data_IF_969584765861
#
_entry.id   IF_969584765861
#
_cell.length_a   1.000
_cell.length_b   1.000
_cell.length_c   1.000
_cell.angle_alpha   90.00
_cell.angle_beta   90.00
_cell.angle_gamma   90.00
#
_symmetry.space_group_name_H-M   'P 1'
#
loop_
_entity.id
_entity.type
_entity.pdbx_description
1 polymer ?
#
# COMPACT_ATOMS: atom_id res chain seq x y z
N UNK A 1 27.19 6.77 -5.45
CA UNK A 1 26.65 6.84 -3.90
C UNK A 1 24.71 6.51 -4.21
N UNK A 2 23.92 5.71 -4.31
CA UNK A 2 22.98 5.40 -4.13
C UNK A 2 21.97 5.69 -2.31
N UNK A 3 21.47 6.44 -2.87
CA UNK A 3 20.40 6.91 -1.56
C UNK A 3 19.41 5.90 -0.77
N UNK A 4 20.01 5.10 0.38
CA UNK A 4 18.95 4.11 0.53
C UNK A 4 17.43 5.17 0.85
N UNK A 5 16.09 3.98 0.89
CA UNK A 5 15.12 5.02 1.03
C UNK A 5 14.68 5.46 2.50
N UNK A 6 14.76 6.75 2.50
CA UNK A 6 14.22 7.32 3.86
C UNK A 6 13.20 6.72 4.32
N UNK A 7 13.39 6.06 5.07
CA UNK A 7 12.73 5.69 6.56
C UNK A 7 12.58 7.00 6.84
N UNK A 8 11.15 7.38 6.70
CA UNK A 8 10.46 8.57 7.45
C UNK A 8 9.89 8.36 8.89
N UNK A 9 9.72 9.35 9.70
CA UNK A 9 9.56 9.69 11.23
C UNK A 9 8.18 8.34 11.41
N UNK A 10 8.14 7.46 12.18
CA UNK A 10 6.87 6.87 12.66
C UNK A 10 5.54 7.34 12.44
N UNK A 11 4.50 7.39 11.64
CA UNK A 11 3.18 7.98 12.17
C UNK A 11 2.76 7.54 13.38
N UNK A 12 2.20 8.59 14.04
CA UNK A 12 1.42 8.56 15.30
C UNK A 12 0.13 7.67 15.35
N UNK A 13 -0.80 7.09 14.08
CA UNK A 13 -1.42 6.11 13.72
C UNK A 13 -0.88 5.04 13.37
N UNK A 14 -1.43 3.91 14.73
CA UNK A 14 -0.80 2.93 14.51
C UNK A 14 -1.27 2.12 13.13
N UNK A 15 -2.42 2.12 12.28
CA UNK A 15 -2.58 1.55 11.22
C UNK A 15 -1.78 2.00 9.88
N UNK A 16 -1.26 2.94 10.10
CA UNK A 16 -0.10 3.89 9.09
C UNK A 16 0.97 3.45 9.54
N UNK A 17 1.54 3.35 10.63
CA UNK A 17 2.98 2.61 10.69
C UNK A 17 3.15 1.19 10.17
N UNK A 18 2.03 0.25 10.70
CA UNK A 18 1.54 -1.23 10.12
C UNK A 18 1.91 -1.22 8.69
N UNK A 19 1.05 -0.23 8.05
CA UNK A 19 0.64 -0.04 6.37
C UNK A 19 2.38 0.06 5.78
N UNK A 20 2.96 0.58 6.38
CA UNK A 20 4.41 0.86 6.58
C UNK A 20 5.45 -0.13 5.96
N UNK A 21 5.30 -1.35 7.58
CA UNK A 21 6.14 -2.07 7.71
C UNK A 21 5.48 -3.47 6.54
N UNK A 22 4.11 -3.45 6.33
CA UNK A 22 3.99 -4.23 5.22
C UNK A 22 3.98 -4.17 3.82
N UNK A 23 4.22 -2.85 3.81
CA UNK A 23 4.57 -2.89 2.07
C UNK A 23 6.07 -2.87 1.76
N UNK A 24 6.92 -2.51 2.94
CA UNK A 24 8.58 -2.72 2.85
C UNK A 24 8.51 -4.39 2.66
N UNK A 25 8.24 -5.10 3.62
CA UNK A 25 7.52 -6.51 3.55
C UNK A 25 7.88 -7.27 2.03
N UNK A 26 6.24 -6.88 1.60
CA UNK A 26 6.09 -7.13 0.33
C UNK A 26 6.98 -6.54 -0.93
N UNK A 27 7.68 -5.47 -0.62
CA UNK A 27 8.90 -5.09 -1.95
C UNK A 27 9.94 -6.28 -1.53
N UNK A 28 10.42 -6.58 -0.26
CA UNK A 28 11.83 -7.30 -0.12
C UNK A 28 10.50 -8.89 -0.74
N UNK A 29 9.66 -9.14 -0.50
CA UNK A 29 9.26 -10.61 -1.25
C UNK A 29 9.52 -10.83 -1.97
N UNK A 30 8.47 -9.83 -3.33
CA UNK A 30 8.62 -9.30 -4.38
C UNK A 30 9.91 -9.55 -5.41
N UNK A 31 10.98 -9.20 -4.51
CA UNK A 31 11.99 -9.32 -5.16
C UNK A 31 13.02 -10.77 -5.59
N UNK A 32 12.16 -11.90 -4.35
CA UNK A 32 12.46 -13.22 -4.79
C UNK A 32 12.16 -14.42 -5.87
N UNK A 33 10.84 -13.23 -6.45
CA UNK A 33 9.63 -13.81 -7.00
C UNK A 33 10.32 -14.12 -8.45
N UNK A 34 10.16 -15.78 -9.58
CA UNK A 34 10.73 -15.77 -10.32
C UNK A 34 10.35 -15.76 -11.61
N UNK A 35 9.13 -15.33 -11.58
CA UNK A 35 7.90 -15.14 -12.97
C UNK A 35 7.42 -14.06 -12.79
N UNK A 36 6.82 -13.09 -13.67
CA UNK A 36 5.88 -12.29 -13.63
C UNK A 36 6.91 -11.13 -12.95
N UNK A 37 8.00 -10.68 -12.95
CA UNK A 37 8.45 -9.84 -12.08
C UNK A 37 8.35 -8.53 -12.15
N UNK A 38 7.92 -8.25 -13.33
CA UNK A 38 7.73 -6.56 -13.84
C UNK A 38 6.00 -6.32 -13.25
N UNK A 39 5.00 -7.19 -13.04
CA UNK A 39 3.72 -7.32 -12.41
C UNK A 39 4.26 -6.94 -11.39
N UNK A 40 4.69 -7.54 -10.51
CA UNK A 40 4.80 -7.82 -9.02
C UNK A 40 5.37 -6.81 -8.76
N UNK A 41 6.44 -6.13 -9.71
CA UNK A 41 7.31 -4.62 -9.18
C UNK A 41 6.54 -3.54 -8.87
N UNK A 42 5.43 -3.29 -10.13
CA UNK A 42 4.67 -2.34 -10.24
C UNK A 42 3.62 -2.64 -9.34
N UNK A 43 3.22 -3.64 -8.81
CA UNK A 43 2.27 -3.53 -8.16
C UNK A 43 2.71 -3.18 -6.53
N UNK A 44 3.80 -3.69 -5.92
CA UNK A 44 4.53 -3.37 -4.78
C UNK A 44 4.95 -1.94 -4.94
N UNK A 45 5.29 -1.33 -6.15
CA UNK A 45 6.06 0.06 -5.70
C UNK A 45 5.10 0.95 -5.85
N UNK A 46 3.57 0.51 -6.53
CA UNK A 46 2.81 1.74 -6.93
C UNK A 46 1.76 1.56 -5.08
N UNK A 47 1.63 0.19 -4.37
CA UNK A 47 1.10 0.43 -3.37
C UNK A 47 2.14 0.86 -2.07
N UNK A 48 3.55 0.59 -2.04
CA UNK A 48 4.41 1.67 -1.48
C UNK A 48 4.32 2.95 -1.35
N UNK A 49 4.00 3.72 -2.51
CA UNK A 49 4.10 4.96 -3.07
C UNK A 49 2.94 5.08 -2.38
N UNK A 50 1.31 4.49 -2.44
CA UNK A 50 0.22 5.07 -1.84
C UNK A 50 0.39 4.73 -0.11
N UNK A 51 1.27 4.46 0.07
CA UNK A 51 1.45 4.38 1.70
C UNK A 51 2.06 5.44 1.93
N UNK A 52 3.35 5.91 1.54
CA UNK A 52 4.00 6.99 1.62
C UNK A 52 3.27 8.54 1.16
N UNK A 53 1.91 8.62 0.30
CA UNK A 53 1.14 9.26 0.20
C UNK A 53 0.17 9.68 1.64
N UNK A 54 -0.38 8.57 1.62
CA UNK A 54 -0.94 8.43 3.05
C UNK A 54 -0.58 9.23 4.30
N UNK A 55 0.70 8.42 4.27
CA UNK A 55 1.34 9.14 5.83
C UNK A 55 2.11 10.59 5.68
N UNK A 56 2.15 10.96 4.12
CA UNK A 56 2.84 12.55 3.94
C UNK A 56 1.22 12.73 4.16
N UNK A 57 0.37 12.90 3.66
CA UNK A 57 -1.20 13.73 3.98
C UNK A 57 -1.28 13.56 5.50
N UNK A 58 -1.30 12.35 6.11
CA UNK A 58 -2.08 12.80 7.40
C UNK A 58 -0.60 13.46 8.81
N UNK A 59 1.03 13.24 7.92
CA UNK A 59 1.38 14.14 8.76
C UNK A 59 1.34 16.30 8.60
N UNK A 60 0.57 15.97 6.98
CA UNK A 60 0.60 17.53 6.67
C UNK A 60 -1.06 18.31 7.55
N UNK A 61 -2.01 17.02 7.74
CA UNK A 61 -3.28 17.21 8.31
C UNK A 61 -3.43 16.89 9.68
N UNK A 62 -2.78 16.25 10.45
CA UNK A 62 -2.14 16.07 11.94
C UNK A 62 -3.14 17.18 12.58
N UNK A 63 -2.20 18.53 12.47
CA UNK A 63 -3.02 19.74 13.71
C UNK A 63 -4.41 19.72 13.40
N UNK A 64 -5.15 19.74 11.77
CA UNK A 64 -6.63 19.12 11.92
C UNK A 64 -7.77 18.30 12.50
N UNK A 65 -6.68 17.54 13.13
CA UNK A 65 -7.67 16.37 13.92
C UNK A 65 -7.19 16.22 14.97
N UNK A 66 -7.86 17.45 15.93
CA UNK A 66 -7.57 17.75 17.24
C UNK A 66 -8.60 16.07 17.99
N UNK A 67 -9.31 15.48 17.49
CA UNK A 67 -10.25 14.87 18.30
C UNK A 67 -9.36 12.70 17.99
N UNK A 68 -8.23 13.12 16.85
CA UNK A 68 -7.77 12.46 15.98
C UNK A 68 -8.08 11.70 15.05
N UNK A 69 -7.64 10.58 13.87
CA UNK A 69 -7.97 10.43 12.97
C UNK A 69 -9.65 10.23 12.42
N UNK A 70 -9.94 10.76 11.71
CA UNK A 70 -11.54 10.76 11.14
C UNK A 70 -11.85 9.82 10.70
N UNK A 71 -13.16 8.93 11.02
CA UNK A 71 -13.40 7.41 10.68
C UNK A 71 -13.40 7.14 9.39
N UNK A 72 -13.87 7.61 8.71
CA UNK A 72 -13.49 7.57 7.17
C UNK A 72 -12.20 7.57 6.32
N UNK A 73 -11.23 8.06 7.29
CA UNK A 73 -10.13 8.22 7.01
C UNK A 73 -9.36 6.96 7.81
N UNK A 74 -9.83 6.79 8.65
CA UNK A 74 -9.19 5.40 9.89
C UNK A 74 -9.65 4.69 9.15
N UNK A 75 -11.08 4.73 8.35
CA UNK A 75 -11.65 2.96 7.41
C UNK A 75 -10.34 2.63 6.28
N UNK A 76 -10.16 3.93 5.50
CA UNK A 76 -9.11 3.95 4.45
C UNK A 76 -7.92 2.96 5.30
N UNK A 77 -7.34 3.39 5.71
CA UNK A 77 -6.24 2.92 6.27
C UNK A 77 -6.48 1.52 6.76
N UNK A 78 -7.00 0.84 7.89
CA UNK A 78 -7.36 -0.25 7.60
C UNK A 78 -7.92 -1.03 6.66
N UNK A 79 -8.66 -0.51 5.60
CA UNK A 79 -9.00 -1.30 4.18
C UNK A 79 -7.27 -1.46 3.82
N UNK A 80 -6.37 -0.30 3.27
CA UNK A 80 -5.04 -0.70 3.15
C UNK A 80 -4.07 -1.47 3.87
N UNK A 81 -4.49 -1.84 5.37
CA UNK A 81 -3.59 -2.80 6.27
C UNK A 81 -4.06 -4.23 5.32
N UNK A 82 -5.63 -4.39 5.55
CA UNK A 82 -5.87 -5.51 5.19
C UNK A 82 -5.26 -6.03 3.93
N UNK A 83 -5.68 -5.15 2.59
CA UNK A 83 -4.74 -5.06 1.28
C UNK A 83 -3.43 -5.79 1.59
N UNK A 84 -2.61 -4.93 1.77
CA UNK A 84 -1.42 -5.12 2.16
C UNK A 84 -0.58 -6.34 2.68
N UNK A 85 -1.88 -6.81 4.13
CA UNK A 85 -1.50 -8.39 4.40
C UNK A 85 -1.92 -9.32 3.55
N UNK A 86 -3.36 -8.79 3.02
CA UNK A 86 -3.46 -10.58 1.93
C UNK A 86 -2.09 -10.15 0.57
N UNK A 87 -1.77 -9.25 0.16
CA UNK A 87 -0.58 -9.06 -0.31
C UNK A 87 0.47 -10.05 -0.05
N UNK A 88 1.23 -9.59 1.04
CA UNK A 88 2.21 -10.21 1.58
C UNK A 88 1.87 -11.99 1.68
N UNK A 89 0.91 -11.99 2.39
CA UNK A 89 0.83 -13.17 2.12
C UNK A 89 0.82 -14.23 0.83
N UNK A 90 0.46 -13.46 -0.06
CA UNK A 90 0.15 -14.07 -1.69
C UNK A 90 1.94 -13.66 -2.00
N UNK A 91 2.68 -12.40 -1.82
CA UNK A 91 3.94 -13.05 -2.77
C UNK A 91 4.74 -13.40 -1.80
N UNK A 92 4.49 -13.63 -0.57
CA UNK A 92 5.75 -14.61 -0.01
C UNK A 92 5.38 -16.05 -0.59
N UNK A 93 3.81 -16.45 -0.61
CA UNK A 93 3.59 -17.91 -1.24
C UNK A 93 4.40 -17.52 -2.79
N UNK A 94 3.92 -17.00 -3.36
CA UNK A 94 5.08 -17.05 -4.73
C UNK A 94 5.78 -17.18 -5.06
N UNK A 95 6.57 -16.51 -3.80
CA UNK A 95 8.28 -16.42 -3.62
C UNK A 95 8.77 -17.39 -3.69
N UNK A 96 7.83 -18.69 -2.65
CA UNK A 96 8.54 -19.79 -1.93
C UNK A 96 8.89 -21.05 -3.15
N UNK A 97 7.79 -20.51 -3.93
CA UNK A 97 7.61 -21.82 -5.14
C UNK A 97 9.02 -22.10 -5.79
N UNK A 98 8.81 -23.46 -6.09
CA UNK A 98 9.96 -24.04 -6.93
C UNK A 98 9.73 -22.93 -8.59
N UNK A 99 10.80 -23.64 -9.15
CA UNK A 99 10.40 -23.51 -10.64
C UNK A 99 9.52 -24.06 -11.40
N UNK A 100 8.62 -25.09 -11.36
CA UNK A 100 7.95 -25.88 -11.88
C UNK A 100 6.35 -25.24 -11.46
N UNK A 101 6.15 -24.84 -9.98
CA UNK A 101 5.80 -24.22 -9.82
C UNK A 101 5.35 -22.71 -9.98
N UNK A 102 5.96 -22.32 -10.13
CA UNK A 102 6.33 -20.75 -10.80
C UNK A 102 6.01 -20.74 -12.67
N UNK A 103 6.21 -21.69 -13.17
CA UNK A 103 5.86 -22.03 -14.39
C UNK A 103 3.76 -22.05 -14.18
N UNK A 104 3.11 -23.16 -13.79
CA UNK A 104 2.17 -23.80 -13.91
C UNK A 104 1.46 -22.69 -13.26
N UNK A 105 1.51 -22.14 -12.11
CA UNK A 105 0.44 -21.01 -11.19
C UNK A 105 1.18 -19.82 -12.40
N UNK A 106 1.81 -19.51 -13.17
CA UNK A 106 2.07 -18.26 -13.72
C UNK A 106 0.99 -17.26 -14.01
N UNK A 107 -0.27 -17.83 -14.95
CA UNK A 107 -1.22 -16.98 -15.36
C UNK A 107 -2.40 -16.68 -14.05
N UNK A 108 -2.43 -17.64 -13.19
CA UNK A 108 -3.15 -17.48 -12.13
C UNK A 108 -2.49 -15.94 -11.41
N UNK A 109 -1.23 -16.23 -11.11
CA UNK A 109 -0.18 -15.23 -10.48
C UNK A 109 -1.21 -14.07 -11.09
N UNK A 110 -0.77 -13.82 -12.41
CA UNK A 110 -1.11 -12.42 -12.89
C UNK A 110 -2.74 -12.03 -12.85
N UNK A 111 -3.30 -12.81 -12.91
CA UNK A 111 -4.69 -12.62 -12.77
C UNK A 111 -5.15 -12.04 -11.03
N UNK A 112 -4.13 -12.51 -10.16
CA UNK A 112 -4.44 -11.99 -8.80
C UNK A 112 -3.56 -10.56 -8.82
N UNK A 113 -1.92 -10.33 -9.12
CA UNK A 113 -1.69 -9.14 -9.09
C UNK A 113 -3.06 -7.99 -9.98
N UNK A 114 -3.96 -8.54 -11.25
CA UNK A 114 -4.88 -7.57 -11.28
C UNK A 114 -5.78 -7.41 -10.50
N UNK A 115 -6.21 -8.24 -9.66
CA UNK A 115 -7.13 -7.85 -8.95
C UNK A 115 -6.80 -7.47 -7.62
N UNK A 116 -5.20 -7.15 -7.10
CA UNK A 116 -4.73 -6.51 -6.06
C UNK A 116 -4.43 -5.12 -6.86
N UNK A 117 -4.27 -4.84 -7.70
CA UNK A 117 -4.15 -3.53 -8.44
C UNK A 117 -5.76 -2.85 -8.53
N UNK A 118 -6.59 -3.65 -8.81
CA UNK A 118 -7.90 -3.16 -8.79
C UNK A 118 -8.58 -2.68 -7.41
N UNK A 119 -8.04 -3.42 -6.78
CA UNK A 119 -8.53 -3.31 -5.18
C UNK A 119 -7.61 -2.13 -4.66
N UNK A 120 -6.38 -1.92 -4.82
CA UNK A 120 -5.37 -0.21 -4.29
C UNK A 120 -5.83 0.43 -4.91
N UNK A 121 -6.44 0.17 -6.47
CA UNK A 121 -7.38 1.78 -7.59
C UNK A 121 -8.41 2.39 -6.55
N UNK A 122 -9.31 0.95 -6.12
CA UNK A 122 -10.49 1.65 -5.49
C UNK A 122 -10.27 1.91 -3.94
N UNK A 123 -9.42 1.52 -3.01
CA UNK A 123 -8.93 2.09 -1.96
C UNK A 123 -8.24 3.70 -2.10
N UNK A 124 -6.76 3.70 -2.81
CA UNK A 124 -6.54 5.12 -3.76
C UNK A 124 -7.96 6.03 -4.04
N UNK A 125 -9.34 5.32 -4.73
CA UNK A 125 -9.83 6.23 -4.93
C UNK A 125 -10.70 6.97 -4.00
N UNK A 126 -11.18 6.30 -2.86
CA UNK A 126 -11.85 6.72 -1.39
C UNK A 126 -10.90 7.35 -0.63
N UNK A 127 -9.57 6.99 -0.65
CA UNK A 127 -8.44 8.45 0.04
C UNK A 127 -8.87 9.87 -0.87
N UNK A 128 -8.25 9.56 -2.58
CA UNK A 128 -8.61 10.72 -2.66
C UNK A 128 -10.03 11.47 -2.69
N UNK A 129 -11.08 10.90 -2.92
CA UNK A 129 -12.52 11.89 -2.44
C UNK A 129 -11.81 12.37 -1.21
N UNK A 130 -11.85 11.81 -0.11
CA UNK A 130 -11.47 12.33 1.48
C UNK A 130 -10.77 13.47 0.76
N UNK A 131 -9.47 13.24 0.17
CA UNK A 131 -8.29 14.10 0.19
C UNK A 131 -9.14 15.58 -0.07
N UNK A 132 -9.98 15.61 -1.83
CA UNK A 132 -10.60 16.84 -2.20
C UNK A 132 -11.35 17.14 -1.20
N UNK A 133 -12.25 16.18 -0.48
CA UNK A 133 -13.74 17.31 0.73
C UNK A 133 -12.85 17.88 1.37
N UNK A 134 -11.61 17.56 1.86
CA UNK A 134 -10.81 18.35 3.28
C UNK A 134 -10.86 19.32 2.56
N UNK A 135 -9.81 19.36 1.18
CA UNK A 135 -8.89 20.91 0.26
C UNK A 135 -10.42 21.63 0.08
N UNK A 136 -11.43 21.46 -0.02
CA UNK A 136 -12.73 22.26 0.00
C UNK A 136 -13.18 23.04 1.42
N UNK A 137 -12.70 22.16 2.36
CA UNK A 137 -13.22 22.51 3.49
C UNK A 137 -11.97 23.38 4.24
N UNK A 138 -10.74 23.73 3.66
CA UNK A 138 -9.68 24.41 4.55
C UNK A 138 -9.54 25.44 3.51
N UNK A 139 -10.09 25.31 2.13
CA UNK A 139 -10.02 26.75 1.00
C UNK A 139 -11.59 27.49 1.25
N UNK A 140 -12.89 27.12 2.10
CA UNK A 140 -13.28 27.99 1.75
C UNK A 140 -14.33 28.35 2.85
N UNK A 141 -14.04 30.06 2.90
CA UNK A 141 -15.17 30.98 2.74
C UNK A 141 -16.40 31.03 4.14
#
# INVERSE_FOLDING_TARGET
MKTAPQTGPFSSVPALQEASQLALDVVNDSQKIRRNKAAFKRLTTDASEFVDDMSHFYRIMEEQFPQGVPEDLDFVFQRTVNLLTSLRSFTRDVALRNFFMAILFSRSDVREVKTYDQTLAMIRGSFKVYFRTTDFHVLGF
#
